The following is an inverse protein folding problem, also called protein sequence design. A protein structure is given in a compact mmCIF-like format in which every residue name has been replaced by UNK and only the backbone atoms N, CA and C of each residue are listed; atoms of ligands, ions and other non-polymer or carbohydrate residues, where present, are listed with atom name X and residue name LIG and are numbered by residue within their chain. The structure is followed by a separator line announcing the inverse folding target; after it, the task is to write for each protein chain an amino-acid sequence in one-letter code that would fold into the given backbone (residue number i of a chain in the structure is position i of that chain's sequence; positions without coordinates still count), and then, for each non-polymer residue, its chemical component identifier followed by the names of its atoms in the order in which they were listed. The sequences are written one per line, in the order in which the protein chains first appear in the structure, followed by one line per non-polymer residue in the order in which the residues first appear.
data_IF_270489923434
#
_entry.id   IF_270489923434
#
_cell.length_a   1.000
_cell.length_b   1.000
_cell.length_c   1.000
_cell.angle_alpha   90.00
_cell.angle_beta   90.00
_cell.angle_gamma   90.00
#
_symmetry.space_group_name_H-M   'P 1'
#
loop_
_entity.id
_entity.type
_entity.pdbx_description
1 polymer ?
#
# COMPACT_ATOMS: atom_id res chain seq x y z
N UNK A 1 14.64 -14.40 -27.64
CA UNK A 1 14.38 -13.36 -26.05
C UNK A 1 14.64 -14.73 -25.06
N UNK A 2 15.47 -14.59 -23.99
CA UNK A 2 16.07 -15.53 -23.11
C UNK A 2 14.64 -15.48 -22.19
N UNK A 3 15.41 -17.05 -20.83
CA UNK A 3 14.36 -16.93 -20.25
C UNK A 3 14.91 -15.18 -19.06
N UNK A 4 16.47 -15.26 -18.71
CA UNK A 4 16.17 -14.64 -18.08
C UNK A 4 15.50 -12.44 -18.85
N UNK A 5 15.88 -12.28 -19.78
CA UNK A 5 15.33 -11.59 -20.84
C UNK A 5 13.58 -11.11 -20.04
N UNK A 6 12.88 -12.43 -20.43
CA UNK A 6 11.62 -12.29 -19.84
C UNK A 6 11.70 -12.13 -18.61
N UNK A 7 11.80 -12.54 -18.06
CA UNK A 7 12.18 -12.32 -16.17
C UNK A 7 12.22 -10.81 -15.60
N UNK A 8 13.44 -9.95 -16.11
CA UNK A 8 13.07 -9.10 -16.48
C UNK A 8 12.08 -7.89 -17.05
N UNK A 9 11.69 -8.25 -18.38
CA UNK A 9 10.59 -7.49 -18.44
C UNK A 9 9.23 -7.70 -17.73
N UNK A 10 9.25 -8.83 -17.19
CA UNK A 10 7.84 -9.39 -16.56
C UNK A 10 7.67 -8.23 -15.04
N UNK A 11 8.97 -8.34 -14.51
CA UNK A 11 9.73 -7.75 -13.78
C UNK A 11 9.08 -6.08 -13.69
N UNK A 12 9.50 -4.98 -15.05
CA UNK A 12 9.34 -4.02 -15.30
C UNK A 12 7.93 -3.60 -15.60
N UNK A 13 7.25 -4.30 -16.30
CA UNK A 13 6.01 -4.34 -16.81
C UNK A 13 4.83 -4.08 -15.29
N UNK A 14 5.06 -5.33 -14.28
CA UNK A 14 4.88 -5.65 -12.90
C UNK A 14 4.90 -4.02 -12.26
N UNK A 15 6.26 -3.85 -12.39
CA UNK A 15 6.34 -2.71 -11.15
C UNK A 15 5.93 -1.33 -12.00
N UNK A 16 5.87 -1.32 -13.14
CA UNK A 16 4.92 -0.04 -13.84
C UNK A 16 3.35 -0.11 -13.73
N UNK A 17 2.89 -1.14 -13.61
CA UNK A 17 1.41 -1.45 -12.91
C UNK A 17 0.93 -1.04 -11.47
N UNK A 18 2.13 -1.77 -10.65
CA UNK A 18 1.54 -0.99 -9.23
C UNK A 18 2.01 0.78 -8.80
N UNK A 19 3.11 0.86 -9.97
CA UNK A 19 3.41 2.64 -10.05
C UNK A 19 2.37 3.29 -9.90
N UNK A 20 1.82 2.39 -11.15
CA UNK A 20 0.38 3.28 -12.38
C UNK A 20 -0.23 3.47 -10.96
N UNK A 21 -0.74 2.32 -10.18
CA UNK A 21 -1.96 2.43 -9.37
C UNK A 21 -2.05 3.32 -8.03
N UNK A 22 -0.61 3.42 -8.00
CA UNK A 22 0.00 4.06 -6.53
C UNK A 22 -0.62 5.56 -7.10
N UNK A 23 0.34 5.99 -8.13
CA UNK A 23 0.27 6.96 -8.53
C UNK A 23 -1.34 7.98 -8.83
N UNK A 24 -2.08 6.87 -9.57
CA UNK A 24 -3.47 7.15 -9.56
C UNK A 24 -4.14 6.99 -7.90
N UNK A 25 -3.50 5.98 -7.53
CA UNK A 25 -4.47 6.90 -5.50
C UNK A 25 -4.15 7.98 -5.40
N UNK A 26 -3.25 8.20 -5.29
CA UNK A 26 -2.10 9.36 -5.00
C UNK A 26 -3.33 10.79 -5.60
N UNK A 27 -3.45 10.61 -6.74
CA UNK A 27 -3.59 11.65 -7.49
C UNK A 27 -5.95 11.90 -7.00
N UNK A 28 -6.42 10.90 -6.97
CA UNK A 28 -7.46 10.44 -5.53
C UNK A 28 -7.33 10.66 -4.49
N UNK A 29 -6.29 11.39 -3.62
CA UNK A 29 -6.14 11.91 -2.54
C UNK A 29 -5.88 13.26 -2.94
N UNK A 30 -5.03 13.66 -3.94
CA UNK A 30 -5.14 15.23 -3.98
C UNK A 30 -6.19 15.81 -4.64
N UNK A 31 -7.25 15.06 -5.58
CA UNK A 31 -8.13 15.85 -6.19
C UNK A 31 -9.55 15.81 -5.50
N UNK A 32 -9.53 15.24 -4.25
CA UNK A 32 -10.90 15.03 -3.84
C UNK A 32 -10.40 15.22 -1.92
N UNK A 33 -11.10 16.89 -1.41
CA UNK A 33 -10.46 16.20 -0.72
C UNK A 33 -11.55 16.01 0.80
N UNK A 34 -12.51 15.16 0.36
CA UNK A 34 -13.21 14.19 1.54
C UNK A 34 -12.16 13.52 1.45
N UNK A 35 -11.70 12.73 0.21
CA UNK A 35 -11.01 11.49 0.71
C UNK A 35 -9.12 11.91 0.84
N UNK A 36 -9.17 12.83 0.61
CA UNK A 36 -7.80 13.78 1.64
C UNK A 36 -8.04 13.90 3.56
N UNK A 37 -9.06 14.14 3.51
CA UNK A 37 -8.96 14.12 5.19
C UNK A 37 -9.63 12.72 5.90
N UNK A 38 -10.61 11.82 5.09
CA UNK A 38 -10.80 10.32 5.14
C UNK A 38 -9.05 9.50 5.75
N UNK A 39 -8.40 10.02 4.13
CA UNK A 39 -6.84 9.56 4.18
C UNK A 39 -6.13 10.11 5.68
N UNK A 40 -6.28 11.00 5.81
CA UNK A 40 -5.71 11.51 7.26
C UNK A 40 -6.01 10.95 8.61
N UNK A 41 -7.39 11.22 8.72
CA UNK A 41 -8.24 10.56 9.72
C UNK A 41 -7.60 9.11 9.59
N UNK A 42 -7.74 8.33 8.51
CA UNK A 42 -7.40 6.87 8.90
C UNK A 42 -5.71 6.96 9.78
N UNK A 43 -4.87 7.61 8.74
CA UNK A 43 -3.52 7.84 9.53
C UNK A 43 -3.37 8.08 11.05
N UNK A 44 -4.22 9.50 11.50
CA UNK A 44 -4.56 9.48 12.54
C UNK A 44 -5.04 8.35 13.73
N UNK A 45 -5.39 7.71 12.97
CA UNK A 45 -6.08 6.46 14.12
C UNK A 45 -5.53 4.82 13.58
N UNK A 46 -4.52 4.95 13.17
CA UNK A 46 -3.53 4.52 12.70
C UNK A 46 -2.98 3.79 14.10
N UNK A 47 -2.36 5.07 14.97
CA UNK A 47 -1.71 5.14 15.96
C UNK A 47 -2.26 4.58 17.46
N UNK A 48 -3.76 4.76 16.69
CA UNK A 48 -4.93 4.36 17.77
C UNK A 48 -5.59 2.87 17.47
N UNK A 49 -5.79 2.35 16.19
CA UNK A 49 -5.71 1.24 16.39
C UNK A 49 -4.45 0.39 17.19
N UNK A 50 -5.76 -0.40 18.39
CA UNK A 50 -5.01 -1.37 19.33
C UNK A 50 -3.73 -2.30 18.46
N UNK A 51 -3.08 -2.00 18.71
CA UNK A 51 -1.46 -2.89 18.00
C UNK A 51 -2.95 -4.26 18.66
N UNK A 52 -2.87 -5.41 17.36
CA UNK A 52 -3.21 -6.48 18.10
C UNK A 52 -2.02 -7.01 18.40
N UNK A 53 -1.46 -6.54 19.74
CA UNK A 53 -0.59 -7.51 20.58
C UNK A 53 -1.34 -8.69 20.66
N UNK A 54 -0.73 -9.88 20.03
CA UNK A 54 -0.70 -10.92 19.67
C UNK A 54 -0.18 -11.42 21.98
N UNK A 55 -1.53 -11.01 22.37
CA UNK A 55 -1.67 -11.80 23.59
C UNK A 55 -0.42 -12.87 23.72
N UNK A 56 1.03 -12.97 24.32
CA UNK A 56 1.43 -14.00 24.19
C UNK A 56 1.14 -15.42 25.34
N UNK A 57 0.28 -16.17 24.01
CA UNK A 57 0.27 -17.35 25.39
C UNK A 57 0.19 -17.64 26.96
N UNK A 58 -0.69 -17.62 27.15
CA UNK A 58 -0.33 -17.95 29.00
C UNK A 58 0.22 -19.31 29.14
N UNK A 59 0.92 -19.91 28.19
CA UNK A 59 1.04 -21.33 28.57
C UNK A 59 2.60 -21.68 28.41
N UNK A 60 3.24 -20.48 28.60
CA UNK A 60 4.41 -20.73 28.59
C UNK A 60 5.39 -19.85 29.66
#
# INVERSE_FOLDING_TARGET
MTQEQKKKLTGIIVGLIVLGGFLTGLLGMILSEKNREYFINRLKNIKNVPYIRHEKDPTK
#
